data_IF_452287195991
#
_entry.id   IF_452287195991
#
_cell.length_a   1.000
_cell.length_b   1.000
_cell.length_c   1.000
_cell.angle_alpha   90.00
_cell.angle_beta   90.00
_cell.angle_gamma   90.00
#
_symmetry.space_group_name_H-M   'P 1'
#
loop_
_entity.id
_entity.type
_entity.pdbx_description
1 polymer ?
#
# COMPACT_ATOMS: atom_id res chain seq x y z
N UNK A 1 -4.90 21.93 17.24
CA UNK A 1 -5.32 20.95 16.09
C UNK A 1 -5.46 21.83 14.66
N UNK A 2 -5.34 21.31 13.59
CA UNK A 2 -5.16 22.13 12.55
C UNK A 2 -7.15 21.71 11.60
N UNK A 3 -7.63 22.71 11.28
CA UNK A 3 -8.60 22.10 10.40
C UNK A 3 -8.73 21.95 9.05
N UNK A 4 -9.61 21.40 8.46
CA UNK A 4 -9.60 21.37 6.83
C UNK A 4 -9.60 22.80 5.85
N UNK A 5 -10.17 23.51 6.67
CA UNK A 5 -9.97 24.82 6.18
C UNK A 5 -8.59 25.11 6.09
N UNK A 6 -7.99 25.23 7.53
CA UNK A 6 -6.85 25.59 7.16
C UNK A 6 -5.30 24.92 6.31
N UNK A 7 -5.70 23.21 6.12
CA UNK A 7 -5.08 22.61 5.28
C UNK A 7 -5.43 23.02 3.66
N UNK A 8 -6.87 23.42 3.40
CA UNK A 8 -6.84 23.56 2.05
C UNK A 8 -6.56 24.98 1.72
N UNK A 9 -6.55 25.93 2.25
CA UNK A 9 -6.56 27.59 2.15
C UNK A 9 -4.79 27.50 2.40
N UNK A 10 -4.08 26.68 2.84
CA UNK A 10 -2.73 27.02 2.94
C UNK A 10 -2.31 26.94 1.52
N UNK A 11 -1.72 28.51 1.43
CA UNK A 11 -0.56 28.76 0.36
C UNK A 11 0.61 28.48 0.05
N UNK A 12 1.57 28.24 -1.00
CA UNK A 12 2.72 27.90 -1.07
C UNK A 12 3.41 29.35 -0.48
N UNK A 13 4.58 28.97 -0.15
CA UNK A 13 5.46 30.11 0.11
C UNK A 13 7.10 29.93 -0.58
N UNK A 14 7.95 30.92 -0.51
CA UNK A 14 9.20 30.82 -1.42
C UNK A 14 10.04 29.52 -0.68
N UNK A 15 9.73 28.85 0.99
CA UNK A 15 10.34 28.04 1.39
C UNK A 15 9.45 27.06 1.64
N UNK A 16 9.61 25.84 2.17
CA UNK A 16 8.62 24.43 2.56
C UNK A 16 8.27 25.46 3.74
N UNK A 17 7.04 24.92 4.45
CA UNK A 17 7.26 25.45 6.02
C UNK A 17 5.64 24.18 6.21
N UNK A 18 5.51 24.39 7.77
CA UNK A 18 5.06 23.03 8.47
C UNK A 18 3.41 23.81 8.81
N UNK A 19 2.66 23.45 8.73
CA UNK A 19 1.68 23.60 9.92
C UNK A 19 1.15 22.48 10.71
N UNK A 20 1.27 22.54 11.90
CA UNK A 20 1.57 21.06 13.02
C UNK A 20 0.14 20.96 13.71
N UNK A 21 -0.28 19.52 13.84
CA UNK A 21 -1.93 19.80 13.86
C UNK A 21 -1.34 18.87 15.37
N UNK A 22 -1.74 17.40 15.69
CA UNK A 22 -1.52 16.93 16.85
C UNK A 22 -0.52 15.31 17.04
N UNK A 23 0.13 15.65 18.41
CA UNK A 23 0.97 14.23 18.19
C UNK A 23 1.79 13.68 17.19
N UNK A 24 2.78 14.64 16.77
CA UNK A 24 3.87 14.65 16.06
C UNK A 24 3.09 14.51 14.50
N UNK A 25 1.69 14.75 14.01
CA UNK A 25 1.63 14.95 12.80
C UNK A 25 1.52 16.45 12.06
N UNK A 26 1.83 16.93 10.81
CA UNK A 26 1.95 17.84 10.29
C UNK A 26 1.84 17.98 9.17
N UNK A 27 1.01 18.99 8.35
CA UNK A 27 1.36 18.88 6.95
C UNK A 27 2.30 20.06 6.60
N UNK A 28 3.13 19.63 5.54
CA UNK A 28 4.03 20.17 4.80
C UNK A 28 3.93 20.95 3.82
N UNK A 29 4.06 22.02 3.75
CA UNK A 29 3.63 23.15 2.29
C UNK A 29 5.00 23.38 1.58
N UNK A 30 5.16 22.79 0.42
CA UNK A 30 6.24 22.95 -0.68
C UNK A 30 5.87 23.90 -1.44
N UNK A 31 7.46 24.84 -2.01
CA UNK A 31 7.20 25.63 -2.73
C UNK A 31 6.30 25.68 -4.01
N UNK A 32 6.24 24.26 -4.41
CA UNK A 32 5.60 24.01 -6.07
C UNK A 32 4.55 23.73 -5.54
N UNK A 33 3.62 24.36 -4.42
CA UNK A 33 1.98 23.48 -4.12
C UNK A 33 1.65 22.32 -3.59
N UNK A 34 3.04 21.58 -3.24
CA UNK A 34 2.53 20.01 -3.20
C UNK A 34 2.08 19.97 -1.78
N UNK A 35 1.26 19.45 -0.95
CA UNK A 35 0.88 19.65 0.31
C UNK A 35 1.15 17.89 0.72
N UNK A 36 2.23 17.61 1.95
CA UNK A 36 1.94 16.45 2.12
C UNK A 36 2.18 16.04 3.91
N UNK A 37 0.91 15.50 4.14
CA UNK A 37 1.66 14.34 5.62
C UNK A 37 2.58 13.79 5.85
N UNK A 38 3.15 14.26 6.91
CA UNK A 38 4.22 13.78 7.37
C UNK A 38 4.03 13.41 8.96
N UNK A 39 4.26 12.35 9.81
CA UNK A 39 4.44 11.70 11.22
C UNK A 39 5.78 12.08 11.41
N UNK A 40 6.23 12.75 12.61
CA UNK A 40 7.30 12.60 13.11
C UNK A 40 7.16 11.96 14.46
N UNK A 41 8.52 11.29 14.81
CA UNK A 41 7.99 10.18 16.09
C UNK A 41 9.57 10.02 16.32
N UNK A 42 9.97 8.78 17.51
CA UNK A 42 10.83 8.63 18.42
C UNK A 42 11.05 7.18 18.46
N UNK A 43 11.43 6.54 17.86
CA UNK A 43 12.19 4.97 18.30
C UNK A 43 13.40 4.95 19.10
N UNK A 44 13.04 4.47 19.85
CA UNK A 44 13.89 3.97 20.99
C UNK A 44 15.14 2.66 20.20
N UNK A 45 16.22 2.52 20.28
CA UNK A 45 17.39 1.97 19.60
C UNK A 45 18.63 1.35 21.10
N UNK A 46 17.74 0.65 21.95
CA UNK A 46 17.97 0.80 23.43
C UNK A 46 18.05 1.46 24.07
N UNK A 47 19.00 2.14 24.72
CA UNK A 47 19.45 3.79 25.58
C UNK A 47 19.27 4.58 24.26
N UNK A 48 19.41 4.46 23.06
CA UNK A 48 19.10 6.28 22.58
C UNK A 48 17.51 6.04 21.82
N UNK A 49 17.54 7.55 21.80
CA UNK A 49 16.55 7.61 20.82
C UNK A 49 16.63 8.57 19.73
N UNK A 50 15.82 8.22 18.69
CA UNK A 50 16.05 8.74 17.34
C UNK A 50 14.58 9.31 16.74
N UNK A 51 14.98 9.86 16.25
CA UNK A 51 14.13 11.00 15.85
C UNK A 51 13.93 10.47 14.54
N UNK A 52 12.59 10.09 14.00
CA UNK A 52 12.08 9.60 12.60
C UNK A 52 10.83 10.12 11.96
N UNK A 53 11.25 10.43 10.95
CA UNK A 53 9.98 10.65 10.10
C UNK A 53 9.43 9.91 9.14
N UNK A 54 7.76 9.86 9.45
CA UNK A 54 7.06 8.92 8.12
C UNK A 54 6.24 9.80 7.01
N UNK A 55 6.34 9.64 5.98
CA UNK A 55 5.71 9.81 4.91
C UNK A 55 4.63 8.96 5.17
N UNK A 56 3.32 10.21 5.56
CA UNK A 56 1.88 9.41 5.70
C UNK A 56 1.69 9.50 4.04
N UNK A 57 1.52 10.43 3.10
CA UNK A 57 1.42 10.36 1.94
C UNK A 57 0.69 12.23 1.35
N UNK A 58 -0.11 12.61 0.58
CA UNK A 58 -0.14 13.79 -0.11
C UNK A 58 -1.25 14.15 0.62
N UNK A 59 -1.83 15.33 0.76
CA UNK A 59 -3.16 16.10 0.86
C UNK A 59 -4.22 16.30 0.01
N UNK A 60 -5.08 15.52 0.53
CA UNK A 60 -6.65 15.29 -0.62
C UNK A 60 -7.72 16.09 -0.21
N UNK A 61 -8.44 16.96 -0.68
CA UNK A 61 -10.01 17.09 -0.25
C UNK A 61 -11.06 15.98 -0.90
N UNK A 62 -11.96 15.34 -0.01
CA UNK A 62 -12.82 14.85 -0.63
C UNK A 62 -13.77 14.94 -1.36
N UNK A 63 -14.43 14.51 -2.08
CA UNK A 63 -15.80 15.40 -3.08
C UNK A 63 -16.47 15.24 -2.16
N UNK A 64 -17.30 15.71 -2.19
CA UNK A 64 -19.03 15.97 -1.43
C UNK A 64 -19.58 14.44 -1.98
N UNK A 65 -20.24 13.80 -1.41
CA UNK A 65 -20.49 12.20 -1.89
C UNK A 65 -19.55 11.14 -2.45
N UNK A 66 -18.67 11.34 -1.84
CA UNK A 66 -17.37 10.34 -2.31
C UNK A 66 -17.70 8.85 -2.11
N UNK A 67 -18.18 8.13 -3.32
CA UNK A 67 -18.16 6.47 -3.26
C UNK A 67 -17.22 6.04 -1.95
N UNK A 68 -17.44 4.69 -1.04
CA UNK A 68 -16.48 4.00 -0.29
C UNK A 68 -15.22 3.65 -1.64
N UNK A 69 -15.68 3.21 -3.09
CA UNK A 69 -14.44 2.91 -3.91
C UNK A 69 -13.63 4.15 -4.34
N UNK A 70 -14.61 4.94 -4.61
CA UNK A 70 -13.21 6.53 -4.84
C UNK A 70 -11.89 6.83 -3.75
N UNK A 71 -13.17 6.68 -2.31
CA UNK A 71 -11.93 6.79 -0.97
C UNK A 71 -11.17 5.83 -0.93
N UNK A 72 -11.28 4.70 -1.49
CA UNK A 72 -10.33 3.70 -1.41
C UNK A 72 -9.03 3.59 -2.04
N UNK A 73 -9.74 3.92 -3.82
CA UNK A 73 -8.72 3.89 -4.81
C UNK A 73 -7.89 5.51 -4.56
N UNK A 74 -8.06 6.42 -3.73
CA UNK A 74 -7.51 7.83 -3.68
C UNK A 74 -6.32 7.55 -2.26
N UNK A 75 -7.20 6.89 -1.48
CA UNK A 75 -5.97 6.31 -0.33
C UNK A 75 -5.22 5.28 -0.82
N UNK A 76 -5.07 4.50 -1.97
CA UNK A 76 -3.85 3.34 -2.70
C UNK A 76 -3.29 4.63 -3.56
N UNK A 77 -3.87 5.52 -3.64
CA UNK A 77 -2.52 6.97 -4.63
C UNK A 77 -1.95 7.29 -3.42
N UNK A 78 -1.91 6.82 -2.02
CA UNK A 78 -1.51 7.79 -1.50
C UNK A 78 -1.82 9.29 -0.71
N UNK A 79 -2.90 9.63 -1.04
CA UNK A 79 -3.88 10.72 -1.21
C UNK A 79 -4.81 10.60 0.08
N UNK A 80 -4.58 11.48 1.15
CA UNK A 80 -5.41 11.18 2.78
C UNK A 80 -5.59 12.59 3.04
N UNK A 81 -7.29 12.66 3.10
CA UNK A 81 -7.95 13.96 3.59
C UNK A 81 -7.11 14.13 5.30
N UNK A 82 -7.80 15.24 6.01
CA UNK A 82 -6.90 15.58 7.62
C UNK A 82 -7.62 14.27 8.00
N UNK A 83 -8.72 14.13 7.91
CA UNK A 83 -9.55 12.74 9.23
C UNK A 83 -8.22 11.42 9.15
N UNK A 84 -8.28 11.28 7.72
CA UNK A 84 -7.70 10.17 7.48
C UNK A 84 -6.26 9.71 7.77
N UNK A 85 -5.45 10.83 7.27
CA UNK A 85 -3.89 11.17 7.64
C UNK A 85 -3.82 11.34 9.05
N UNK A 86 -4.94 11.62 10.25
CA UNK A 86 -4.63 10.98 11.82
C UNK A 86 -5.23 9.79 11.97
N UNK A 87 -5.92 9.29 11.27
CA UNK A 87 -5.93 7.69 11.38
C UNK A 87 -4.52 6.96 10.99
N UNK A 88 -4.22 7.42 10.29
CA UNK A 88 -2.52 6.42 9.20
C UNK A 88 -1.76 6.98 10.55
N UNK A 89 -1.33 8.31 10.77
CA UNK A 89 -0.34 8.70 12.17
C UNK A 89 -0.45 7.50 13.62
N UNK A 90 -2.33 7.38 13.37
CA UNK A 90 -2.60 6.44 14.69
C UNK A 90 -2.06 5.02 14.83
N UNK A 91 -2.79 4.26 13.36
CA UNK A 91 -1.60 3.20 12.75
C UNK A 91 0.27 3.44 12.97
N UNK A 92 0.48 4.24 12.41
CA UNK A 92 1.58 4.25 12.90
C UNK A 92 2.35 4.74 14.51
N UNK A 93 1.86 5.48 14.92
CA UNK A 93 1.91 5.56 16.18
C UNK A 93 2.35 3.54 16.89
N UNK A 94 1.19 2.94 16.77
CA UNK A 94 0.51 1.96 17.60
C UNK A 94 2.16 1.26 16.98
N UNK A 95 2.25 1.07 15.88
CA UNK A 95 4.17 0.32 15.45
C UNK A 95 5.03 0.90 15.99
N UNK A 96 5.21 2.07 15.89
CA UNK A 96 6.24 2.91 17.34
C UNK A 96 5.97 2.28 18.33
N UNK A 97 5.23 2.19 19.08
CA UNK A 97 4.71 1.52 20.46
C UNK A 97 5.31 -0.06 20.55
N UNK A 98 5.11 -0.64 19.49
CA UNK A 98 5.88 -2.28 19.49
C UNK A 98 7.61 -1.97 18.56
N UNK A 99 7.93 -1.04 18.70
CA UNK A 99 9.33 -1.25 17.98
C UNK A 99 9.71 -0.94 16.99
N UNK A 100 8.79 -0.98 15.82
CA UNK A 100 8.76 -1.01 14.67
C UNK A 100 8.41 0.72 13.80
N UNK A 101 9.56 0.64 13.44
CA UNK A 101 9.47 1.75 12.16
C UNK A 101 8.31 1.32 10.90
N UNK A 102 7.27 2.74 11.19
CA UNK A 102 6.27 2.48 10.10
C UNK A 102 6.64 2.56 8.50
N UNK A 103 7.36 3.05 8.48
CA UNK A 103 8.40 3.60 7.08
C UNK A 103 9.23 1.89 6.31
N UNK A 104 9.53 1.54 7.24
CA UNK A 104 10.26 -0.23 6.72
C UNK A 104 9.24 -1.19 6.92
N UNK A 105 7.80 -1.30 8.22
CA UNK A 105 7.29 -1.82 7.31
C UNK A 105 6.21 -1.86 6.36
N UNK A 106 6.04 -0.26 6.10
CA UNK A 106 5.22 -0.23 4.49
C UNK A 106 6.44 -0.82 3.68
N UNK A 107 7.21 -0.23 3.30
CA UNK A 107 7.84 -0.79 2.50
C UNK A 107 7.91 -2.29 2.54
N UNK A 108 8.30 -3.14 3.52
CA UNK A 108 8.12 -5.00 3.83
C UNK A 108 6.93 -5.19 3.25
N UNK A 109 5.87 -4.58 3.77
CA UNK A 109 4.53 -4.69 3.11
C UNK A 109 4.57 -4.93 1.62
N UNK A 110 5.16 -3.66 0.90
CA UNK A 110 5.01 -3.63 -0.64
C UNK A 110 5.58 -4.75 -1.04
N UNK A 111 7.09 -4.85 -0.65
CA UNK A 111 7.68 -5.95 -1.57
C UNK A 111 7.08 -7.75 -1.15
N UNK A 112 6.76 -7.77 -0.09
CA UNK A 112 5.48 -9.01 0.37
C UNK A 112 4.18 -9.02 -1.27
N UNK A 113 3.72 -7.81 -0.87
CA UNK A 113 2.93 -7.93 -2.09
C UNK A 113 3.38 -8.07 -3.37
N UNK A 114 4.42 -7.28 -3.79
CA UNK A 114 4.94 -7.28 -5.08
C UNK A 114 5.35 -8.72 -5.44
N UNK A 115 5.85 -9.58 -4.79
CA UNK A 115 6.12 -11.30 -4.42
C UNK A 115 4.85 -11.94 -4.76
N UNK A 116 3.58 -12.30 -3.91
CA UNK A 116 2.95 -12.44 -3.91
C UNK A 116 1.48 -12.20 -5.33
N UNK A 117 2.48 -10.69 -5.99
CA UNK A 117 1.67 -10.76 -7.24
C UNK A 117 2.32 -11.81 -8.05
N UNK A 118 3.46 -11.80 -8.32
CA UNK A 118 4.42 -12.30 -8.94
C UNK A 118 4.14 -13.54 -9.32
N UNK A 119 3.79 -14.21 -8.32
CA UNK A 119 3.39 -15.88 -8.33
C UNK A 119 1.91 -15.76 -8.78
N UNK A 120 2.01 -15.71 -10.30
CA UNK A 120 1.17 -16.55 -10.75
C UNK A 120 0.23 -17.98 -10.86
N UNK A 121 -0.68 -17.72 -11.28
CA UNK A 121 -1.12 -19.34 -11.34
C UNK A 121 -0.28 -20.36 -13.10
N UNK A 122 -0.06 -19.17 -14.11
CA UNK A 122 0.87 -19.87 -15.30
C UNK A 122 1.97 -20.16 -14.57
N UNK A 123 3.13 -19.55 -13.77
CA UNK A 123 3.89 -19.62 -12.92
C UNK A 123 4.30 -20.79 -12.07
N UNK A 124 3.21 -20.72 -11.01
CA UNK A 124 3.27 -22.57 -10.63
C UNK A 124 3.15 -23.49 -11.61
N UNK A 125 1.68 -23.45 -12.05
CA UNK A 125 1.18 -24.73 -13.19
C UNK A 125 2.46 -25.41 -14.12
N UNK A 126 2.84 -23.97 -14.44
CA UNK A 126 4.84 -24.37 -15.17
C UNK A 126 5.79 -25.43 -14.26
N UNK A 127 5.81 -24.72 -13.45
CA UNK A 127 6.73 -25.24 -11.86
C UNK A 127 6.22 -26.49 -11.76
N UNK A 128 5.03 -26.90 -11.29
CA UNK A 128 4.37 -28.13 -11.29
C UNK A 128 4.61 -29.37 -12.35
N UNK A 129 4.26 -28.92 -13.29
CA UNK A 129 4.35 -29.48 -14.90
C UNK A 129 5.95 -30.37 -14.62
N UNK A 130 6.58 -29.48 -14.30
CA UNK A 130 8.45 -29.34 -14.54
C UNK A 130 8.87 -30.63 -13.29
N UNK A 131 7.88 -29.97 -12.37
CA UNK A 131 8.77 -31.59 -11.65
C UNK A 131 7.68 -32.77 -11.39
N UNK A 132 7.00 -32.78 -12.55
CA UNK A 132 6.33 -34.29 -12.62
C UNK A 132 7.27 -35.11 -13.33
N UNK A 133 7.71 -36.35 -13.05
CA UNK A 133 8.19 -37.20 -13.90
C UNK A 133 7.41 -38.14 -14.82
N UNK A 134 6.89 -37.44 -15.60
CA UNK A 134 5.83 -37.40 -16.81
C UNK A 134 6.70 -37.87 -17.94
N UNK A 135 6.24 -38.72 -18.75
CA UNK A 135 6.85 -38.44 -20.25
C UNK A 135 6.70 -37.19 -21.27
N UNK A 136 7.94 -36.87 -21.52
CA UNK A 136 7.74 -35.13 -22.43
C UNK A 136 6.44 -35.19 -23.23
N UNK A 137 5.87 -36.26 -23.82
CA UNK A 137 5.40 -35.99 -24.87
C UNK A 137 3.77 -35.70 -23.82
N UNK A 138 3.27 -36.36 -22.58
CA UNK A 138 2.64 -35.82 -21.66
C UNK A 138 2.45 -34.98 -21.12
N UNK A 139 3.81 -34.45 -20.78
CA UNK A 139 3.94 -32.71 -20.06
C UNK A 139 3.51 -31.76 -21.69
N UNK A 140 4.37 -32.10 -22.33
CA UNK A 140 4.05 -31.04 -23.57
C UNK A 140 2.53 -30.73 -24.19
N UNK A 141 1.41 -32.06 -23.96
CA UNK A 141 0.44 -32.28 -24.15
C UNK A 141 -0.53 -31.26 -23.13
N UNK A 142 -0.06 -31.73 -21.51
CA UNK A 142 -0.38 -30.64 -20.61
C UNK A 142 -0.75 -29.50 -20.57
N UNK A 143 0.88 -28.61 -21.21
CA UNK A 143 0.88 -27.98 -21.36
C UNK A 143 0.55 -26.96 -22.29
N UNK A 144 0.16 -27.96 -23.06
CA UNK A 144 -0.56 -27.21 -24.34
C UNK A 144 -1.47 -26.53 -24.31
N UNK A 145 -2.87 -27.98 -23.50
CA UNK A 145 -4.17 -27.94 -22.82
C UNK A 145 -4.59 -26.27 -21.77
N UNK A 146 -3.39 -26.10 -21.16
CA UNK A 146 -3.46 -25.61 -20.04
C UNK A 146 -2.84 -23.61 -20.78
N UNK A 147 -2.31 -23.72 -21.75
CA UNK A 147 -2.04 -22.41 -22.72
C UNK A 147 -2.91 -22.28 -23.17
N UNK A 148 -3.90 -22.97 -24.03
CA UNK A 148 -4.85 -23.31 -24.74
C UNK A 148 -6.29 -22.51 -23.98
N UNK A 149 -6.52 -23.63 -22.97
CA UNK A 149 -7.83 -23.46 -22.16
C UNK A 149 -7.83 -22.57 -20.93
N UNK A 150 -6.53 -22.48 -20.35
CA UNK A 150 -6.74 -22.10 -18.36
C UNK A 150 -6.13 -20.78 -18.82
N UNK A 151 -4.93 -20.58 -18.94
CA UNK A 151 -3.67 -19.47 -18.68
C UNK A 151 -4.65 -18.52 -19.40
N UNK A 152 -4.75 -18.10 -20.64
CA UNK A 152 -5.73 -16.99 -20.99
C UNK A 152 -7.21 -16.63 -20.27
N UNK A 153 -7.74 -17.44 -19.47
CA UNK A 153 -8.08 -16.94 -18.36
C UNK A 153 -7.92 -16.81 -16.58
N UNK A 154 -7.58 -17.15 -16.81
CA UNK A 154 -6.69 -17.24 -14.83
C UNK A 154 -4.97 -17.01 -14.88
N UNK A 155 -3.95 -17.27 -15.85
CA UNK A 155 -2.88 -17.64 -15.99
C UNK A 155 -1.99 -16.36 -15.21
N UNK A 156 -2.43 -14.97 -15.76
CA UNK A 156 -2.21 -14.18 -15.19
C UNK A 156 -2.54 -13.65 -13.44
N UNK A 157 -3.33 -14.43 -12.70
CA UNK A 157 -3.77 -14.14 -11.60
C UNK A 157 -3.53 -14.81 -10.55
N UNK A 158 -2.85 -13.76 -9.38
CA UNK A 158 -1.55 -14.46 -8.46
C UNK A 158 -2.76 -15.49 -8.14
N UNK A 159 -1.70 -16.88 -7.27
CA UNK A 159 -2.23 -17.98 -7.30
C UNK A 159 -3.63 -18.01 -5.58
N UNK A 160 -2.72 -16.73 -4.88
CA UNK A 160 -3.79 -16.77 -3.81
C UNK A 160 -4.92 -15.73 -4.07
N UNK A 161 -5.15 -15.41 -5.18
CA UNK A 161 -6.63 -14.44 -5.21
C UNK A 161 -7.90 -15.89 -6.45
N UNK A 162 -7.11 -16.95 -6.79
CA UNK A 162 -7.73 -17.77 -7.17
C UNK A 162 -8.65 -18.82 -5.98
N UNK A 163 -10.18 -18.43 -5.64
CA UNK A 163 -11.06 -18.96 -4.76
C UNK A 163 -12.11 -20.18 -6.05
N UNK A 164 -12.00 -20.96 -5.19
CA UNK A 164 -13.06 -21.90 -5.60
C UNK A 164 -14.40 -21.64 -5.05
N UNK A 165 -15.10 -21.01 -6.38
CA UNK A 165 -16.75 -20.80 -5.84
C UNK A 165 -16.92 -22.30 -5.49
N UNK A 166 -17.65 -22.61 -4.53
CA UNK A 166 -18.32 -23.73 -4.22
C UNK A 166 -19.75 -23.31 -4.78
N UNK A 167 -19.83 -24.19 -5.47
CA UNK A 167 -21.16 -24.03 -6.52
C UNK A 167 -21.50 -24.91 -5.19
N UNK A 168 -23.01 -24.45 -4.58
CA UNK A 168 -23.97 -24.79 -3.91
C UNK A 168 -24.63 -25.53 -5.09
N UNK A 169 -25.66 -26.85 -4.87
CA UNK A 169 -25.86 -27.54 -5.86
C UNK A 169 -27.73 -26.95 -6.13
#
# INVERSE_FOLDING_TARGET
>A
MLTDTQCRTAKPKDKPYKLTDDKGLYLEIKPNGVKAWRYRFELRDGEKKRESLFAIGDYAIAPKGESQEDAQARRHGQRFTLAEARDERTKARALVMQGINPAHNRQLALIKRGQENATTFESVAKEWLALKDWEEVTKTRRLNMLTRVVFPKIGSLPVKSITQKVGTP
#
